data_IF_003904881463
#
_entry.id   IF_003904881463
#
_cell.length_a   1.000
_cell.length_b   1.000
_cell.length_c   1.000
_cell.angle_alpha   90.00
_cell.angle_beta   90.00
_cell.angle_gamma   90.00
#
_symmetry.space_group_name_H-M   'P 1'
#
loop_
_entity.id
_entity.type
_entity.pdbx_description
1 polymer ?
#
# COMPACT_ATOMS: atom_id res chain seq x y z
N UNK A 1 -16.38 -30.21 35.46
CA UNK A 1 -15.72 -29.31 34.79
C UNK A 1 -15.81 -29.83 33.56
N UNK A 2 -16.38 -28.94 32.50
CA UNK A 2 -15.85 -29.44 31.18
C UNK A 2 -14.97 -28.30 30.21
N UNK A 3 -13.97 -28.67 29.68
CA UNK A 3 -13.07 -28.03 28.94
C UNK A 3 -13.48 -27.94 27.82
N UNK A 4 -13.55 -27.23 27.26
CA UNK A 4 -14.28 -26.63 25.74
C UNK A 4 -13.30 -26.60 24.91
N UNK A 5 -12.70 -27.92 24.55
CA UNK A 5 -12.00 -27.92 23.33
C UNK A 5 -12.68 -27.21 22.18
N UNK A 6 -12.02 -25.83 21.64
CA UNK A 6 -12.36 -25.03 20.54
C UNK A 6 -11.45 -25.29 19.76
N UNK A 7 -11.89 -26.45 18.94
CA UNK A 7 -11.44 -27.10 17.30
C UNK A 7 -11.16 -26.12 16.48
N UNK A 8 -9.76 -25.83 16.22
CA UNK A 8 -9.55 -24.86 15.27
C UNK A 8 -10.06 -26.41 13.90
N UNK A 9 -10.62 -25.87 13.46
CA UNK A 9 -11.05 -26.57 11.99
C UNK A 9 -10.06 -26.28 11.20
N UNK A 10 -8.99 -26.94 10.96
CA UNK A 10 -7.58 -27.31 10.51
C UNK A 10 -8.74 -27.08 8.66
N UNK A 11 -8.46 -26.23 8.05
CA UNK A 11 -8.92 -26.06 7.06
C UNK A 11 -8.15 -26.19 5.93
N UNK A 12 -8.36 -27.69 5.73
CA UNK A 12 -7.02 -28.78 4.51
C UNK A 12 -7.86 -27.88 3.43
N UNK A 13 -6.88 -26.99 2.70
CA UNK A 13 -6.24 -26.15 1.61
C UNK A 13 -6.53 -26.75 0.39
N UNK A 14 -6.97 -27.26 -0.71
CA UNK A 14 -6.26 -27.81 -1.92
C UNK A 14 -5.05 -27.82 -2.36
N UNK A 15 -4.44 -29.02 -2.16
CA UNK A 15 -2.45 -28.51 -2.26
C UNK A 15 -2.17 -28.00 -3.54
N UNK A 16 -2.46 -27.76 -4.15
CA UNK A 16 -2.57 -26.57 -5.37
C UNK A 16 -2.31 -25.12 -5.17
N UNK A 17 -3.78 -25.14 -4.11
CA UNK A 17 -3.70 -23.55 -3.21
C UNK A 17 -2.36 -23.16 -2.49
N UNK A 18 -2.56 -24.37 -1.80
CA UNK A 18 -1.23 -24.05 -0.73
C UNK A 18 0.09 -23.71 -1.36
N UNK A 19 0.63 -24.52 -2.84
CA UNK A 19 1.70 -23.83 -3.16
C UNK A 19 1.49 -22.72 -3.44
N UNK A 20 0.56 -22.25 -4.26
CA UNK A 20 0.46 -20.73 -4.55
C UNK A 20 0.34 -20.27 -3.57
N UNK A 21 -0.37 -20.17 -2.21
CA UNK A 21 0.05 -19.41 -1.38
C UNK A 21 1.52 -18.97 -1.15
N UNK A 22 2.10 -20.62 -0.46
CA UNK A 22 3.47 -20.49 -0.41
C UNK A 22 4.52 -19.80 -0.70
N UNK A 23 4.24 -19.60 -2.31
CA UNK A 23 5.15 -19.15 -3.40
C UNK A 23 4.66 -17.35 -3.78
N UNK A 24 3.53 -17.07 -3.30
CA UNK A 24 3.00 -15.69 -2.64
C UNK A 24 3.57 -14.98 -1.79
N UNK A 25 3.10 -15.41 -0.44
CA UNK A 25 4.18 -15.89 0.63
C UNK A 25 5.55 -15.25 0.96
N UNK A 26 6.28 -16.11 -0.39
CA UNK A 26 7.72 -15.83 -0.64
C UNK A 26 7.89 -14.84 -1.33
N UNK A 27 7.19 -14.62 -2.35
CA UNK A 27 7.45 -13.17 -3.57
C UNK A 27 7.04 -11.95 -3.06
N UNK A 28 6.51 -12.05 -1.50
CA UNK A 28 6.00 -10.98 -0.87
C UNK A 28 7.04 -10.44 -0.54
N UNK A 29 7.92 -11.53 0.04
CA UNK A 29 9.16 -10.99 1.43
C UNK A 29 10.10 -10.10 0.04
N UNK A 30 9.73 -10.24 -1.34
CA UNK A 30 11.02 -9.90 -2.12
C UNK A 30 10.30 -8.31 -2.05
N UNK A 31 9.31 -8.15 -2.12
CA UNK A 31 8.29 -6.91 -2.60
C UNK A 31 8.55 -5.99 -1.55
N UNK A 32 8.42 -6.44 -0.18
CA UNK A 32 8.51 -5.39 0.97
C UNK A 32 10.26 -5.20 1.37
N UNK A 33 10.75 -6.18 0.95
CA UNK A 33 12.52 -5.61 1.08
C UNK A 33 12.45 -4.66 -0.07
N UNK A 34 12.31 -5.10 -1.23
CA UNK A 34 12.39 -3.55 -2.84
C UNK A 34 11.51 -2.24 -1.79
N UNK A 35 10.57 -2.38 -1.39
CA UNK A 35 10.00 -0.95 -0.82
C UNK A 35 10.52 -0.75 0.17
N UNK A 36 11.20 -1.24 0.92
CA UNK A 36 11.95 -0.99 2.09
C UNK A 36 13.20 -0.39 1.67
N UNK A 37 13.51 -1.07 1.20
CA UNK A 37 15.17 -0.10 0.71
C UNK A 37 14.87 0.86 -0.09
N UNK A 38 14.29 1.03 -1.20
CA UNK A 38 13.75 2.50 -2.34
C UNK A 38 13.08 3.47 -0.95
N UNK A 39 13.08 3.12 -0.14
CA UNK A 39 12.25 4.03 1.16
C UNK A 39 13.07 4.72 1.56
N UNK A 40 14.64 3.83 2.22
CA UNK A 40 15.61 4.25 3.59
C UNK A 40 16.21 4.94 2.39
N UNK A 41 16.37 4.61 0.59
CA UNK A 41 17.64 5.27 0.17
C UNK A 41 16.62 6.82 -0.08
N UNK A 42 15.75 7.30 0.04
CA UNK A 42 15.02 8.40 -0.18
C UNK A 42 14.55 9.56 1.30
N UNK A 43 14.00 8.94 1.94
CA UNK A 43 13.36 9.63 3.40
C UNK A 43 13.96 8.42 4.50
N UNK A 44 14.59 7.69 4.45
CA UNK A 44 15.28 7.42 6.41
C UNK A 44 14.31 7.39 7.18
N UNK A 45 13.74 8.53 7.76
CA UNK A 45 12.54 8.59 8.50
C UNK A 45 11.35 7.86 8.58
N UNK A 46 10.89 7.91 7.26
CA UNK A 46 9.69 7.27 6.86
C UNK A 46 9.53 5.82 6.84
N UNK A 47 8.46 5.70 7.91
CA UNK A 47 8.72 3.68 7.80
C UNK A 47 7.52 3.54 6.90
N UNK A 48 7.60 1.99 6.64
CA UNK A 48 6.85 1.47 5.02
C UNK A 48 5.22 1.50 5.84
N UNK A 49 4.58 1.39 7.00
CA UNK A 49 3.19 2.20 6.96
C UNK A 49 2.65 3.57 7.20
N UNK A 50 3.81 4.04 7.03
CA UNK A 50 3.20 5.79 6.82
C UNK A 50 3.57 6.35 5.35
N UNK A 51 4.53 5.54 4.47
CA UNK A 51 4.83 5.19 3.00
C UNK A 51 3.44 4.73 2.37
N UNK A 52 2.61 3.45 2.79
CA UNK A 52 1.58 2.79 2.63
C UNK A 52 0.60 3.92 2.82
N UNK A 53 0.32 5.07 3.66
CA UNK A 53 -0.83 5.99 4.03
C UNK A 53 -0.20 7.02 2.90
N UNK A 54 1.06 7.41 2.31
CA UNK A 54 1.10 8.38 1.53
C UNK A 54 0.56 7.60 0.12
N UNK A 55 0.91 6.41 -0.47
CA UNK A 55 0.27 5.58 -1.50
C UNK A 55 -1.36 5.52 -1.72
N UNK A 56 -2.00 5.24 -0.55
CA UNK A 56 -3.59 5.63 -0.34
C UNK A 56 -3.84 6.98 -0.46
N UNK A 57 -3.05 8.11 -0.24
CA UNK A 57 -3.55 9.77 -0.25
C UNK A 57 -2.99 9.72 -2.22
N UNK A 58 -1.71 9.12 -2.54
CA UNK A 58 -1.72 9.45 -3.85
C UNK A 58 -2.66 8.72 -5.01
N UNK A 59 -3.40 7.55 -4.47
CA UNK A 59 -3.92 6.88 -5.18
C UNK A 59 -5.59 7.14 -5.12
N UNK A 60 -6.31 7.76 -3.79
CA UNK A 60 -8.06 7.97 -3.94
C UNK A 60 -7.63 10.04 -3.47
N UNK A 61 -6.70 10.60 -3.74
CA UNK A 61 -6.39 11.74 -3.31
C UNK A 61 -6.68 12.47 -1.79
N UNK A 62 -6.94 13.58 -1.38
CA UNK A 62 -7.56 13.96 -0.28
C UNK A 62 -8.72 13.55 0.16
N UNK A 63 -8.80 12.82 1.83
CA UNK A 63 -10.17 12.33 2.10
C UNK A 63 -9.75 12.62 3.51
N UNK A 64 -10.67 12.28 4.51
CA UNK A 64 -10.57 12.11 5.88
C UNK A 64 -10.29 11.05 6.80
N UNK A 65 -10.32 11.15 7.74
CA UNK A 65 -9.15 9.97 8.82
C UNK A 65 -9.86 9.01 8.87
N UNK A 66 -11.46 8.70 8.90
CA UNK A 66 -11.81 7.85 9.15
C UNK A 66 -11.77 6.75 7.62
N UNK A 67 -12.12 7.43 6.96
CA UNK A 67 -11.69 6.33 5.23
C UNK A 67 -9.80 6.07 5.36
N UNK A 68 -9.79 7.48 5.42
CA UNK A 68 -7.92 6.71 5.57
C UNK A 68 -7.60 5.40 6.74
N UNK A 69 -8.05 5.50 7.37
CA UNK A 69 -7.68 4.49 8.84
C UNK A 69 -7.96 3.27 8.39
N UNK A 70 -9.42 2.95 7.39
CA UNK A 70 -9.94 1.86 6.94
C UNK A 70 -9.26 1.47 6.33
N UNK A 71 -8.86 2.12 4.92
CA UNK A 71 -7.87 1.61 4.03
C UNK A 71 -6.51 1.44 4.35
N UNK A 72 -5.98 1.36 5.57
CA UNK A 72 -4.90 1.18 6.21
C UNK A 72 -5.29 0.09 7.24
N UNK A 73 -6.10 -0.67 7.26
CA UNK A 73 -6.50 -1.16 8.12
C UNK A 73 -6.11 -0.81 9.59
N UNK A 74 -6.15 -0.17 9.76
CA UNK A 74 -5.79 0.78 11.58
C UNK A 74 -6.50 1.15 12.49
N UNK A 75 -6.59 1.13 13.69
CA UNK A 75 -7.53 2.31 14.55
C UNK A 75 -7.16 3.92 14.30
N UNK A 76 -8.18 4.65 14.53
CA UNK A 76 -8.73 6.16 14.33
C UNK A 76 -7.46 6.10 15.15
N UNK A 77 -6.88 6.48 16.46
CA UNK A 77 -5.79 6.81 16.88
C UNK A 77 -4.12 6.36 16.06
N UNK A 78 -4.33 5.09 15.91
CA UNK A 78 -2.96 5.00 14.88
C UNK A 78 -2.72 6.09 13.94
N UNK A 79 -3.99 5.94 13.37
CA UNK A 79 -4.00 6.11 11.70
C UNK A 79 -3.57 8.20 11.78
N UNK A 80 -4.28 8.67 12.99
CA UNK A 80 -4.39 9.87 13.61
C UNK A 80 -2.45 10.37 13.87
N UNK A 81 -1.85 9.58 14.64
CA UNK A 81 -0.24 9.77 15.07
C UNK A 81 0.40 9.75 13.85
N UNK A 82 0.01 8.39 12.66
CA UNK A 82 0.93 8.68 11.05
C UNK A 82 0.75 10.05 10.55
N UNK A 83 -0.27 10.16 10.55
CA UNK A 83 -0.94 11.69 10.05
C UNK A 83 -0.09 12.78 10.59
N UNK A 84 -0.14 12.68 11.87
CA UNK A 84 0.30 13.87 12.50
C UNK A 84 2.08 14.10 12.22
N UNK A 85 2.81 13.16 12.73
CA UNK A 85 4.19 12.36 12.27
C UNK A 85 4.36 13.20 10.59
N UNK A 86 3.87 12.59 9.77
CA UNK A 86 3.62 13.47 7.70
C UNK A 86 3.33 14.51 7.74
N UNK A 87 2.58 15.43 8.77
CA UNK A 87 2.37 16.65 8.52
C UNK A 87 3.43 17.24 8.87
N UNK A 88 3.92 16.72 9.95
CA UNK A 88 5.11 17.53 10.81
C UNK A 88 6.47 17.16 9.68
N UNK A 89 6.44 16.62 8.89
CA UNK A 89 7.67 16.09 8.06
C UNK A 89 7.48 17.36 6.73
N UNK A 90 5.88 17.79 6.64
CA UNK A 90 5.65 18.40 5.38
C UNK A 90 5.30 17.60 4.25
N UNK A 91 4.98 16.17 3.94
CA UNK A 91 4.81 15.44 3.45
C UNK A 91 3.12 14.89 3.10
N UNK A 92 2.45 15.43 4.48
CA UNK A 92 0.83 15.46 3.94
C UNK A 92 0.48 16.91 4.96
N UNK A 93 -0.53 17.39 4.68
CA UNK A 93 -1.64 18.73 4.65
C UNK A 93 -2.45 18.48 4.85
N UNK A 94 -2.71 19.03 5.77
CA UNK A 94 -4.63 19.53 6.20
C UNK A 94 -4.89 20.70 5.91
N UNK A 95 -6.42 20.45 5.20
CA UNK A 95 -7.57 21.18 4.95
C UNK A 95 -8.61 21.22 5.14
N UNK A 96 -9.74 22.33 5.27
CA UNK A 96 -10.79 22.15 5.71
C UNK A 96 -11.51 22.24 4.45
N UNK A 97 -12.46 21.33 4.10
CA UNK A 97 -13.16 20.80 3.42
C UNK A 97 -13.75 22.15 2.55
N UNK A 98 -14.06 22.65 1.60
CA UNK A 98 -14.49 23.18 0.91
C UNK A 98 -16.07 23.18 0.90
N UNK A 99 -16.83 21.82 0.76
CA UNK A 99 -18.58 21.65 1.02
C UNK A 99 -18.64 21.36 2.69
N UNK A 100 -18.01 21.01 3.32
CA UNK A 100 -18.50 21.03 4.91
C UNK A 100 -16.78 22.11 5.92
N UNK A 101 -17.07 22.70 6.53
CA UNK A 101 -16.07 23.81 7.22
C UNK A 101 -15.97 22.51 8.33
N UNK A 102 -16.95 21.61 8.93
CA UNK A 102 -15.97 20.76 9.94
C UNK A 102 -15.42 19.67 9.58
N UNK A 103 -15.24 19.11 8.50
CA UNK A 103 -14.94 17.93 7.62
C UNK A 103 -12.97 18.73 7.22
N UNK A 104 -12.48 17.93 7.91
CA UNK A 104 -10.41 18.00 8.09
C UNK A 104 -10.21 16.87 7.28
N UNK A 105 -10.01 17.14 5.87
CA UNK A 105 -9.39 16.48 4.74
C UNK A 105 -7.73 16.33 4.78
N UNK A 106 -6.53 15.37 4.97
CA UNK A 106 -5.77 14.99 4.33
C UNK A 106 -5.12 14.63 2.92
N UNK A 107 -4.57 15.51 2.85
CA UNK A 107 -3.82 15.57 0.96
C UNK A 107 -2.15 15.43 1.05
N UNK A 108 -1.68 14.96 0.30
CA UNK A 108 -0.22 15.02 -0.22
C UNK A 108 -0.14 16.86 -0.76
N UNK A 109 1.59 17.12 0.26
CA UNK A 109 1.76 18.25 -0.93
C UNK A 109 2.87 17.80 -1.38
N UNK A 110 3.39 18.92 -2.16
CA UNK A 110 4.40 18.35 -3.36
C UNK A 110 5.30 17.54 -3.05
N UNK A 111 6.04 18.22 -1.99
CA UNK A 111 7.16 17.30 -1.21
C UNK A 111 6.33 16.17 -1.17
N UNK A 112 5.19 15.57 -0.55
CA UNK A 112 4.55 14.29 0.15
C UNK A 112 4.73 13.53 -1.71
N UNK A 113 4.35 14.07 -2.83
CA UNK A 113 3.86 13.45 -4.37
C UNK A 113 5.63 13.12 -4.59
N UNK A 114 6.12 13.99 -4.75
CA UNK A 114 7.54 13.53 -5.11
C UNK A 114 8.25 12.62 -4.57
N UNK A 115 8.31 12.62 -3.45
CA UNK A 115 8.33 11.15 -2.42
C UNK A 115 7.82 10.07 -3.01
N UNK A 116 6.71 10.10 -3.58
CA UNK A 116 5.74 8.34 -3.39
C UNK A 116 6.44 8.27 -5.11
N UNK A 117 6.56 9.13 -5.86
CA UNK A 117 6.70 9.30 -7.37
C UNK A 117 8.37 8.49 -7.31
N UNK A 118 8.93 9.32 -6.51
CA UNK A 118 10.80 8.82 -6.43
C UNK A 118 10.63 7.40 -6.15
N UNK A 119 10.17 7.21 -5.20
CA UNK A 119 9.82 5.85 -4.52
C UNK A 119 9.56 4.63 -5.52
N UNK A 120 8.79 5.04 -5.92
CA UNK A 120 7.73 4.17 -6.95
C UNK A 120 8.49 4.05 -8.18
N UNK A 121 9.03 4.66 -9.03
CA UNK A 121 10.21 4.97 -9.81
C UNK A 121 11.56 3.91 -9.29
N UNK A 122 12.21 4.22 -8.51
CA UNK A 122 13.11 2.79 -7.79
C UNK A 122 12.37 1.79 -8.19
N UNK A 123 11.53 1.66 -7.31
CA UNK A 123 11.10 0.23 -7.29
C UNK A 123 10.13 -0.44 -8.40
N UNK A 124 9.89 0.14 -9.47
CA UNK A 124 9.66 -0.15 -11.13
C UNK A 124 11.54 -0.63 -11.74
N UNK A 125 12.42 0.32 -11.41
CA UNK A 125 13.63 -0.22 -11.66
C UNK A 125 13.79 -1.80 -11.35
N UNK A 126 13.82 -2.18 -10.05
CA UNK A 126 14.29 -2.73 -9.51
C UNK A 126 13.19 -3.92 -10.01
N UNK A 127 12.04 -3.88 -10.02
CA UNK A 127 11.14 -5.33 -10.37
C UNK A 127 11.22 -5.31 -11.93
N UNK A 128 11.47 -4.53 -12.72
CA UNK A 128 12.19 -4.38 -14.41
C UNK A 128 13.40 -5.16 -14.10
N UNK A 129 14.30 -5.33 -13.32
CA UNK A 129 15.60 -6.21 -13.47
C UNK A 129 14.71 -7.62 -12.93
N UNK A 130 14.37 -8.17 -12.08
CA UNK A 130 13.80 -9.04 -11.97
C UNK A 130 13.08 -9.79 -12.54
N UNK A 131 12.20 -8.96 -13.44
CA UNK A 131 11.25 -9.76 -14.30
C UNK A 131 11.50 -9.98 -16.15
N UNK A 132 13.02 -9.51 -16.17
CA UNK A 132 13.86 -9.89 -17.09
C UNK A 132 14.05 -11.29 -16.70
N UNK A 133 14.68 -12.07 -15.98
CA UNK A 133 14.50 -13.33 -15.66
C UNK A 133 13.05 -14.11 -16.30
N UNK A 134 11.81 -13.43 -16.34
CA UNK A 134 10.60 -14.21 -16.80
C UNK A 134 10.65 -14.59 -17.75
N UNK A 135 9.93 -15.85 -18.55
CA UNK A 135 9.79 -16.14 -19.93
C UNK A 135 8.42 -14.63 -20.23
N UNK A 136 8.39 -14.33 -21.99
CA UNK A 136 7.52 -13.20 -22.15
C UNK A 136 6.22 -14.18 -21.95
N UNK A 137 6.12 -15.38 -22.47
CA UNK A 137 4.45 -16.08 -22.48
C UNK A 137 4.59 -15.90 -20.71
N UNK A 138 4.97 -16.00 -19.78
CA UNK A 138 4.71 -16.09 -18.63
C UNK A 138 4.53 -15.18 -18.04
N UNK A 139 5.16 -13.75 -18.15
CA UNK A 139 4.72 -12.02 -18.00
C UNK A 139 3.20 -12.19 -18.43
N UNK A 140 2.62 -12.75 -19.67
CA UNK A 140 1.58 -12.20 -19.37
C UNK A 140 0.33 -12.78 -18.81
N UNK A 141 1.07 -14.14 -18.26
CA UNK A 141 0.05 -15.08 -17.62
C UNK A 141 0.25 -14.14 -15.70
N UNK A 142 1.25 -13.81 -15.41
CA UNK A 142 1.90 -12.93 -14.25
C UNK A 142 1.27 -11.82 -14.06
N UNK A 143 0.37 -10.73 -15.58
CA UNK A 143 0.12 -9.89 -15.20
C UNK A 143 -2.12 -10.20 -14.80
N UNK A 144 -2.33 -11.07 -15.75
CA UNK A 144 -3.83 -11.62 -15.33
C UNK A 144 -3.84 -12.18 -13.62
N UNK A 145 -2.72 -12.75 -13.40
CA UNK A 145 -3.01 -12.99 -11.85
C UNK A 145 -2.80 -12.48 -10.93
N UNK A 146 -1.99 -10.99 -10.95
CA UNK A 146 -1.96 -10.68 -10.19
C UNK A 146 -2.86 -9.29 -10.27
N UNK A 147 -3.40 -9.07 -11.52
CA UNK A 147 -4.67 -7.85 -12.03
C UNK A 147 -6.16 -8.46 -11.51
N UNK A 148 -6.79 -9.84 -10.54
CA UNK A 148 -7.37 -10.31 -10.10
C UNK A 148 -6.97 -10.63 -8.94
N UNK A 149 -6.06 -10.50 -8.30
CA UNK A 149 -5.28 -10.28 -6.93
C UNK A 149 -5.92 -8.60 -6.53
N UNK A 150 -5.21 -8.16 -7.28
CA UNK A 150 -5.34 -6.10 -7.07
C UNK A 150 -7.10 -5.48 -7.01
N UNK A 151 -7.60 -6.60 -7.46
CA UNK A 151 -8.96 -6.13 -8.08
C UNK A 151 -9.38 -6.82 -6.66
N UNK A 152 -9.60 -7.82 -6.31
CA UNK A 152 -9.97 -8.17 -4.90
C UNK A 152 -9.43 -7.89 -3.81
N UNK A 153 -8.18 -6.97 -3.68
CA UNK A 153 -7.57 -6.39 -2.80
C UNK A 153 -8.11 -5.29 -2.59
N UNK A 154 -8.80 -4.40 -3.81
CA UNK A 154 -9.09 -2.85 -4.05
C UNK A 154 -8.47 -1.85 -4.22
N UNK A 155 -7.10 -2.06 -4.68
CA UNK A 155 -5.60 -1.52 -5.08
C UNK A 155 -5.84 -0.87 -6.36
N UNK A 156 -5.82 0.41 -6.60
CA UNK A 156 -5.97 1.33 -7.79
C UNK A 156 -4.31 1.12 -8.73
N UNK A 157 -4.27 0.66 -9.41
CA UNK A 157 -3.13 1.01 -10.51
C UNK A 157 -2.46 2.13 -10.58
N UNK A 158 -1.09 1.98 -10.59
CA UNK A 158 -0.49 3.42 -10.24
C UNK A 158 -1.10 4.41 -11.09
N UNK A 159 -0.86 3.88 -12.60
CA UNK A 159 -1.15 4.64 -13.77
C UNK A 159 -2.75 5.20 -13.49
N UNK A 160 -3.36 5.05 -12.96
CA UNK A 160 -4.84 5.47 -12.45
C UNK A 160 -4.77 6.28 -11.37
N UNK A 161 -3.54 6.72 -10.86
CA UNK A 161 -3.56 7.70 -9.64
C UNK A 161 -3.91 8.62 -10.40
N UNK A 162 -4.75 9.43 -9.79
CA UNK A 162 -5.07 10.94 -9.62
C UNK A 162 -4.43 11.83 -10.13
N UNK A 163 -4.13 12.27 -11.14
CA UNK A 163 -2.62 13.22 -11.87
C UNK A 163 -3.72 14.69 -11.98
N UNK A 164 -4.77 14.76 -11.05
CA UNK A 164 -5.49 16.35 -11.07
C UNK A 164 -5.51 16.49 -10.09
N UNK A 165 -4.53 16.56 -8.64
CA UNK A 165 -4.60 17.76 -7.42
C UNK A 165 -3.93 18.65 -7.97
N UNK A 166 -4.73 19.47 -8.78
CA UNK A 166 -4.37 21.40 -8.34
C UNK A 166 -5.40 22.06 -6.95
#
# INVERSE_FOLDING_TARGET
MQTSEVGVAEHVLDPDLDMIIATVLTTSRVFVAIAARSLATIEPDVTLPQFRLLIVLAAHGPQGLGPLADSLAVNASTATRMCDRLVRKGLVRRRTSSTDRREVRLGLTEKGRALVDHATSQRRAELARLLKAVPVEEQRHLVRALSHINSAAGEVPDQDWASGWQ
#
